data_IF_373669962239
#
_entry.id   IF_373669962239
#
_cell.length_a   1.000
_cell.length_b   1.000
_cell.length_c   1.000
_cell.angle_alpha   90.00
_cell.angle_beta   90.00
_cell.angle_gamma   90.00
#
_symmetry.space_group_name_H-M   'P 1'
#
loop_
_entity.id
_entity.type
_entity.pdbx_description
1 polymer ?
#
# COMPACT_ATOMS: atom_id res chain seq x y z
N UNK A 1 11.61 -3.13 -2.91
CA UNK A 1 11.31 -4.58 -3.26
C UNK A 1 10.15 -5.11 -2.14
N UNK A 2 10.35 -5.36 -0.79
CA UNK A 2 9.43 -5.41 -0.17
C UNK A 2 7.68 -5.54 -0.09
N UNK A 3 7.42 -4.17 -0.76
CA UNK A 3 6.05 -3.47 -0.92
C UNK A 3 5.40 -4.22 -2.30
N UNK A 4 5.94 -4.71 -3.33
CA UNK A 4 6.09 -5.29 -4.60
C UNK A 4 5.55 -6.55 -4.32
N UNK A 5 6.31 -7.24 -3.68
CA UNK A 5 6.07 -8.69 -3.21
C UNK A 5 5.16 -8.62 -2.34
N UNK A 6 4.60 -8.24 -1.34
CA UNK A 6 3.72 -7.64 -0.83
C UNK A 6 2.03 -7.71 -1.31
N UNK A 7 2.48 -6.74 -2.42
CA UNK A 7 1.09 -6.39 -3.26
C UNK A 7 0.56 -8.06 -4.00
N UNK A 8 1.97 -8.14 -4.67
CA UNK A 8 1.35 -9.48 -5.29
C UNK A 8 0.59 -10.78 -4.84
N UNK A 9 1.34 -10.95 -3.45
CA UNK A 9 0.66 -12.14 -2.42
C UNK A 9 -1.07 -11.54 -2.01
N UNK A 10 -1.14 -10.19 -2.05
CA UNK A 10 -2.66 -9.57 -1.84
C UNK A 10 -3.35 -10.14 -3.35
N UNK A 11 -1.96 -9.43 -4.78
CA UNK A 11 -3.76 -9.91 -5.62
C UNK A 11 -3.63 -11.34 -5.79
N UNK A 12 -2.61 -12.41 -5.34
CA UNK A 12 -2.82 -13.86 -5.53
C UNK A 12 -4.29 -14.20 -4.66
N UNK A 13 -3.92 -13.74 -3.29
CA UNK A 13 -5.09 -13.90 -2.54
C UNK A 13 -6.75 -13.32 -2.74
N UNK A 14 -6.57 -12.31 -3.42
CA UNK A 14 -7.97 -12.19 -4.19
C UNK A 14 -8.54 -12.49 -5.61
N UNK A 15 -7.70 -13.01 -6.05
CA UNK A 15 -8.09 -13.94 -7.13
C UNK A 15 -8.46 -15.66 -6.42
N UNK A 16 -7.92 -15.95 -5.42
CA UNK A 16 -8.29 -17.50 -5.04
C UNK A 16 -9.87 -16.97 -3.96
N UNK A 17 -9.66 -15.50 -3.14
CA UNK A 17 -11.38 -15.60 -2.73
C UNK A 17 -12.68 -15.82 -3.34
N UNK A 18 -12.40 -15.48 -4.84
CA UNK A 18 -13.71 -16.17 -5.18
C UNK A 18 -14.53 -17.64 -4.96
N UNK A 19 -13.03 -18.33 -5.03
CA UNK A 19 -13.15 -19.35 -5.34
C UNK A 19 -13.00 -20.65 -3.84
N UNK A 20 -12.68 -20.09 -2.64
CA UNK A 20 -12.50 -20.28 -1.28
C UNK A 20 -11.52 -19.25 -0.64
N UNK A 21 -13.14 -18.53 0.13
CA UNK A 21 -13.36 -17.59 0.85
C UNK A 21 -12.28 -17.36 1.75
N UNK A 22 -11.88 -18.21 3.07
CA UNK A 22 -11.42 -18.81 4.13
C UNK A 22 -10.00 -18.40 3.48
N UNK A 23 -9.43 -18.89 2.43
CA UNK A 23 -7.89 -19.80 2.02
C UNK A 23 -7.53 -17.73 1.01
N UNK A 24 -8.50 -17.78 0.41
CA UNK A 24 -8.05 -16.49 -0.40
C UNK A 24 -7.62 -14.99 0.94
N UNK A 25 -8.74 -15.08 1.90
CA UNK A 25 -8.30 -14.13 2.70
C UNK A 25 -7.33 -14.18 3.20
N UNK A 26 -7.31 -15.47 4.31
CA UNK A 26 -5.92 -15.62 4.60
C UNK A 26 -4.83 -14.95 3.95
N UNK A 27 -4.52 -15.01 2.32
CA UNK A 27 -3.84 -14.69 1.56
C UNK A 27 -3.30 -12.86 1.62
N UNK A 28 -4.72 -12.46 1.52
CA UNK A 28 -4.85 -11.11 1.80
C UNK A 28 -3.96 -10.67 3.23
N UNK A 29 -4.86 -11.16 3.82
CA UNK A 29 -4.08 -11.09 5.56
C UNK A 29 -2.64 -10.89 5.38
N UNK A 30 -1.99 -11.96 5.59
CA UNK A 30 -0.88 -11.94 5.19
C UNK A 30 0.18 -10.68 4.19
N UNK A 31 -0.03 -10.95 3.18
CA UNK A 31 0.00 -9.86 2.10
C UNK A 31 0.10 -8.14 2.53
N UNK A 32 -1.32 -8.22 3.66
CA UNK A 32 -0.93 -6.69 4.17
C UNK A 32 -0.11 -6.88 5.45
N UNK A 33 -0.18 -7.59 6.22
CA UNK A 33 0.92 -7.94 7.07
C UNK A 33 2.30 -7.49 7.18
N UNK A 34 2.89 -8.44 6.02
CA UNK A 34 4.32 -8.41 5.12
C UNK A 34 3.87 -7.08 4.73
N UNK A 35 3.49 -6.00 4.53
CA UNK A 35 3.30 -5.03 3.53
C UNK A 35 4.39 -3.92 4.75
N UNK A 36 3.92 -4.21 5.91
CA UNK A 36 4.08 -3.07 6.98
C UNK A 36 4.17 -1.50 6.46
N UNK A 37 3.16 -1.25 5.69
CA UNK A 37 2.95 0.29 4.96
C UNK A 37 2.52 1.15 6.31
N UNK A 38 3.24 1.64 7.16
CA UNK A 38 2.52 2.21 8.26
C UNK A 38 2.06 3.07 7.80
N UNK A 39 1.32 4.45 9.09
CA UNK A 39 0.98 5.43 8.28
C UNK A 39 1.54 6.07 7.86
N UNK A 40 1.17 6.84 6.72
CA UNK A 40 2.00 8.07 5.78
C UNK A 40 1.94 9.53 6.52
N UNK A 41 3.36 9.83 6.60
CA UNK A 41 3.44 10.97 7.34
C UNK A 41 2.75 11.98 6.22
N UNK A 42 1.95 13.33 7.10
CA UNK A 42 1.74 14.28 6.24
C UNK A 42 2.64 15.34 5.23
N UNK A 43 3.13 14.84 4.55
CA UNK A 43 4.25 15.35 3.62
C UNK A 43 3.72 16.37 2.64
N UNK A 44 2.41 16.46 2.53
CA UNK A 44 2.15 17.57 1.71
C UNK A 44 0.51 18.34 2.34
N UNK A 45 0.86 19.32 3.25
CA UNK A 45 -0.27 19.86 3.85
C UNK A 45 -1.20 20.92 2.89
N UNK A 46 0.04 21.97 2.85
CA UNK A 46 -0.19 23.30 1.57
C UNK A 46 0.17 22.92 0.16
N UNK A 47 -0.01 22.26 -0.49
CA UNK A 47 0.18 21.91 -1.69
C UNK A 47 -0.49 21.29 -2.44
N UNK A 48 -0.84 21.89 -3.84
CA UNK A 48 -1.99 21.43 -4.90
C UNK A 48 -1.38 20.58 -5.67
N UNK A 49 -2.04 19.50 -6.89
CA UNK A 49 -1.50 18.49 -7.15
C UNK A 49 0.37 19.44 -8.09
N UNK A 50 -0.08 20.00 -8.92
CA UNK A 50 0.98 20.53 -9.81
C UNK A 50 1.93 20.89 -8.76
N UNK A 51 2.07 21.33 -7.38
CA UNK A 51 3.30 21.85 -6.76
C UNK A 51 4.04 20.65 -5.86
N UNK A 52 2.94 19.62 -5.69
CA UNK A 52 3.49 18.09 -5.12
C UNK A 52 4.66 17.38 -6.43
N UNK A 53 4.04 17.96 -7.74
CA UNK A 53 4.85 16.99 -8.64
C UNK A 53 5.86 17.60 -8.72
N UNK A 54 6.42 19.44 -8.82
CA UNK A 54 7.38 20.07 -8.75
C UNK A 54 8.10 19.91 -7.73
N UNK A 55 7.78 19.16 -6.86
CA UNK A 55 8.44 19.05 -5.55
C UNK A 55 8.53 19.56 -4.22
N UNK A 56 7.41 20.66 -4.14
CA UNK A 56 6.79 20.99 -3.42
C UNK A 56 6.23 20.33 -1.99
N UNK A 57 7.12 19.79 -0.87
CA UNK A 57 7.01 19.10 0.23
C UNK A 57 7.25 20.23 1.55
N UNK A 58 6.16 19.61 2.39
CA UNK A 58 6.19 20.04 3.56
C UNK A 58 7.03 20.08 4.91
N UNK A 59 8.20 19.48 4.08
CA UNK A 59 9.29 18.47 5.00
C UNK A 59 10.26 19.77 5.23
N UNK A 60 10.27 20.52 6.37
CA UNK A 60 11.71 21.41 6.71
C UNK A 60 12.61 19.94 6.53
N UNK A 61 13.74 19.98 5.58
CA UNK A 61 14.89 19.30 5.61
C UNK A 61 15.99 19.62 7.16
#
# INVERSE_FOLDING_TARGET
MKGIAASTIVLIGAVITPLNPNIGLLFVLIGMFLNKKGAREKVFNDANATERMLGKTDLQQ
#
